data_IF_239692111176
#
_entry.id   IF_239692111176
#
_cell.length_a   1.000
_cell.length_b   1.000
_cell.length_c   1.000
_cell.angle_alpha   90.00
_cell.angle_beta   90.00
_cell.angle_gamma   90.00
#
_symmetry.space_group_name_H-M   'P 1'
#
loop_
_entity.id
_entity.type
_entity.pdbx_description
1 polymer ?
#
# COMPACT_ATOMS: atom_id res chain seq x y z
N UNK A 1 50.56 41.82 -44.46
CA UNK A 1 51.37 40.88 -45.13
C UNK A 1 51.10 40.17 -45.90
N UNK A 2 50.46 40.16 -47.85
CA UNK A 2 49.86 39.66 -48.23
C UNK A 2 50.84 37.70 -47.92
N UNK A 3 50.00 36.81 -47.80
CA UNK A 3 50.00 36.08 -49.51
C UNK A 3 49.03 34.76 -49.04
N UNK A 4 48.12 34.48 -50.23
CA UNK A 4 46.86 33.74 -50.09
C UNK A 4 47.85 32.23 -51.15
N UNK A 5 47.30 31.25 -50.66
CA UNK A 5 47.58 30.27 -51.97
C UNK A 5 45.66 29.65 -51.91
N UNK A 6 44.91 29.44 -53.14
CA UNK A 6 43.76 28.80 -53.15
C UNK A 6 44.04 27.58 -53.78
N UNK A 7 43.16 26.13 -53.17
CA UNK A 7 42.92 25.10 -54.11
C UNK A 7 41.69 24.72 -53.46
N UNK A 8 40.39 24.88 -53.93
CA UNK A 8 39.88 24.13 -55.18
C UNK A 8 39.04 23.10 -54.32
N UNK A 9 37.71 22.74 -54.77
CA UNK A 9 37.08 21.92 -54.08
C UNK A 9 37.24 20.39 -54.34
N UNK A 10 37.57 19.60 -53.72
CA UNK A 10 37.80 18.28 -54.03
C UNK A 10 36.50 17.40 -54.39
N UNK A 11 35.68 17.55 -55.36
CA UNK A 11 34.67 16.37 -55.90
C UNK A 11 35.17 15.08 -55.25
N UNK A 12 34.83 14.99 -54.13
CA UNK A 12 34.64 13.06 -53.51
C UNK A 12 33.96 12.37 -54.63
N UNK A 13 33.48 11.43 -54.97
CA UNK A 13 32.60 10.74 -55.33
C UNK A 13 31.97 10.11 -54.28
N UNK A 14 30.51 10.33 -54.57
CA UNK A 14 29.54 9.59 -53.95
C UNK A 14 30.04 8.32 -54.15
N UNK A 15 30.51 7.70 -53.89
CA UNK A 15 30.30 5.84 -53.59
C UNK A 15 29.00 5.66 -53.53
N UNK A 16 28.52 5.60 -54.78
CA UNK A 16 27.24 4.83 -54.34
C UNK A 16 27.74 3.48 -53.96
N UNK A 17 27.06 3.02 -52.59
CA UNK A 17 27.05 1.81 -52.12
C UNK A 17 26.12 1.34 -52.83
N UNK A 18 26.32 0.43 -54.06
CA UNK A 18 25.51 -0.27 -54.66
C UNK A 18 25.67 -1.63 -53.85
N UNK A 19 24.24 -2.12 -53.58
CA UNK A 19 24.24 -2.97 -52.45
C UNK A 19 24.57 -4.20 -52.99
N UNK A 20 25.41 -4.70 -53.01
CA UNK A 20 25.53 -6.00 -53.30
C UNK A 20 24.41 -7.26 -53.16
N UNK A 21 24.23 -7.93 -53.84
CA UNK A 21 23.26 -8.68 -53.75
C UNK A 21 23.13 -10.13 -52.48
N UNK A 22 23.57 -9.75 -51.19
CA UNK A 22 23.65 -10.86 -50.41
C UNK A 22 23.66 -12.29 -50.74
N UNK A 23 24.23 -13.13 -51.05
CA UNK A 23 24.38 -14.49 -51.16
C UNK A 23 22.96 -14.59 -50.58
N UNK A 24 22.48 -16.22 -51.51
CA UNK A 24 21.56 -16.48 -50.85
C UNK A 24 21.61 -17.32 -49.53
N UNK A 25 20.56 -16.04 -48.63
CA UNK A 25 20.96 -16.52 -47.00
C UNK A 25 20.57 -18.25 -47.14
N UNK A 26 21.53 -18.97 -46.09
CA UNK A 26 20.92 -20.48 -45.81
C UNK A 26 19.67 -20.11 -44.92
N UNK A 27 18.86 -20.72 -45.72
CA UNK A 27 17.80 -20.88 -44.76
C UNK A 27 17.32 -21.03 -43.48
N UNK A 28 18.31 -21.76 -43.20
CA UNK A 28 18.73 -22.40 -41.85
C UNK A 28 18.99 -21.36 -40.47
N UNK A 29 19.54 -20.47 -41.16
CA UNK A 29 20.49 -19.48 -40.46
C UNK A 29 19.95 -18.58 -40.08
N UNK A 30 19.75 -18.02 -38.45
CA UNK A 30 19.31 -17.07 -38.04
C UNK A 30 19.52 -15.77 -38.55
N UNK A 31 18.93 -14.68 -38.96
CA UNK A 31 19.03 -13.70 -39.67
C UNK A 31 19.66 -12.73 -38.24
N UNK A 32 20.75 -11.97 -38.71
CA UNK A 32 21.69 -11.35 -37.81
C UNK A 32 21.52 -9.55 -37.95
N UNK A 33 20.85 -8.86 -37.20
CA UNK A 33 21.33 -7.33 -37.57
C UNK A 33 22.49 -6.86 -37.56
N UNK A 34 23.12 -5.81 -38.16
CA UNK A 34 24.35 -5.22 -39.03
C UNK A 34 24.24 -4.51 -37.24
N UNK A 35 26.14 -5.36 -37.15
CA UNK A 35 26.27 -4.46 -36.34
C UNK A 35 26.35 -2.81 -35.76
N UNK A 36 26.60 -2.30 -37.20
CA UNK A 36 27.03 -1.39 -37.54
C UNK A 36 25.89 -0.33 -38.05
N UNK A 37 24.47 -0.78 -37.69
CA UNK A 37 22.94 -0.19 -38.12
C UNK A 37 23.24 1.26 -37.31
N UNK A 38 22.94 1.93 -38.41
CA UNK A 38 22.36 3.78 -37.71
C UNK A 38 21.09 3.33 -37.70
N UNK A 39 20.42 3.88 -36.48
CA UNK A 39 19.43 3.68 -35.95
C UNK A 39 18.53 5.53 -35.84
N UNK A 40 19.27 6.43 -36.07
CA UNK A 40 18.50 7.33 -36.93
C UNK A 40 18.31 7.83 -38.34
N UNK A 41 18.99 6.61 -39.19
CA UNK A 41 18.38 6.00 -40.46
C UNK A 41 17.45 5.51 -40.71
N UNK A 42 16.31 5.99 -40.60
CA UNK A 42 15.04 5.60 -41.70
C UNK A 42 15.02 4.66 -42.18
N UNK A 43 15.80 5.03 -43.62
CA UNK A 43 15.70 4.20 -44.61
C UNK A 43 16.63 2.47 -44.48
N UNK A 44 17.46 3.07 -43.56
CA UNK A 44 18.67 1.77 -43.34
C UNK A 44 17.66 0.95 -42.22
N UNK A 45 17.03 1.57 -41.06
CA UNK A 45 16.01 0.68 -40.16
C UNK A 45 14.89 0.21 -41.56
N UNK A 46 14.45 0.46 -42.36
CA UNK A 46 13.23 0.38 -42.90
C UNK A 46 13.72 -1.23 -44.20
N UNK A 47 15.02 -0.72 -44.69
CA UNK A 47 15.65 -2.09 -45.49
C UNK A 47 15.97 -3.30 -44.42
N UNK A 48 16.48 -3.10 -43.16
CA UNK A 48 16.94 -4.29 -42.32
C UNK A 48 15.44 -4.64 -41.83
N UNK A 49 14.49 -4.03 -41.56
CA UNK A 49 13.38 -4.33 -41.44
C UNK A 49 12.61 -5.42 -42.29
N UNK A 50 12.59 -4.75 -43.47
CA UNK A 50 12.10 -5.47 -44.58
C UNK A 50 13.29 -7.03 -44.66
N UNK A 51 14.61 -6.59 -44.80
CA UNK A 51 15.41 -7.99 -44.98
C UNK A 51 14.80 -8.99 -43.82
N UNK A 52 14.70 -8.87 -42.39
CA UNK A 52 14.36 -9.27 -41.44
C UNK A 52 12.77 -10.52 -41.34
N UNK A 53 11.93 -9.64 -42.25
CA UNK A 53 10.72 -9.67 -42.19
C UNK A 53 10.52 -10.78 -43.16
N UNK A 54 11.65 -11.10 -44.59
CA UNK A 54 11.84 -11.70 -45.47
C UNK A 54 12.81 -12.91 -45.16
N UNK A 55 13.28 -13.27 -43.81
CA UNK A 55 14.21 -14.18 -43.76
C UNK A 55 13.01 -15.48 -43.32
N UNK A 56 13.67 -16.67 -43.34
CA UNK A 56 13.20 -17.55 -44.00
C UNK A 56 12.74 -18.53 -42.35
N UNK A 57 14.14 -18.14 -41.74
CA UNK A 57 14.56 -19.25 -40.52
C UNK A 57 13.86 -18.25 -39.95
N UNK A 58 13.46 -17.13 -39.55
CA UNK A 58 12.61 -16.28 -38.32
C UNK A 58 11.55 -16.44 -38.66
N UNK A 59 10.74 -16.47 -40.32
CA UNK A 59 9.26 -16.92 -40.38
C UNK A 59 9.53 -18.38 -39.84
N UNK A 60 9.89 -19.31 -40.22
CA UNK A 60 9.72 -20.55 -39.72
C UNK A 60 9.46 -20.97 -37.91
N UNK A 61 10.68 -20.46 -37.66
CA UNK A 61 10.95 -19.94 -35.61
C UNK A 61 9.48 -19.13 -35.64
N UNK A 62 8.86 -18.23 -35.77
CA UNK A 62 7.72 -17.56 -35.27
C UNK A 62 6.49 -18.26 -35.42
N UNK A 63 6.42 -18.96 -36.63
CA UNK A 63 5.17 -20.32 -36.52
C UNK A 63 5.15 -21.27 -35.44
N UNK A 64 6.52 -21.91 -35.27
CA UNK A 64 6.52 -22.63 -33.60
C UNK A 64 6.40 -21.88 -32.75
N UNK A 65 7.07 -20.97 -32.79
CA UNK A 65 7.00 -20.10 -31.26
C UNK A 65 5.49 -19.52 -30.68
N UNK A 66 5.11 -18.74 -31.79
CA UNK A 66 3.51 -18.42 -31.78
C UNK A 66 2.39 -18.82 -32.22
N UNK A 67 1.69 -18.33 -31.70
CA UNK A 67 -0.23 -19.18 -31.75
C UNK A 67 -1.04 -19.02 -33.14
N UNK A 68 0.28 -17.89 -34.18
CA UNK A 68 -0.17 -17.93 -35.54
C UNK A 68 -1.43 -16.75 -35.83
N UNK A 69 -2.36 -16.24 -34.52
CA UNK A 69 -2.93 -14.91 -34.57
C UNK A 69 -1.60 -13.94 -34.66
N UNK A 70 -2.31 -12.98 -36.02
CA UNK A 70 -1.29 -11.48 -35.67
C UNK A 70 0.05 -11.72 -36.39
N UNK A 71 0.22 -12.99 -36.85
CA UNK A 71 1.11 -13.66 -37.39
C UNK A 71 2.74 -12.42 -37.62
N UNK A 72 1.40 -11.37 -38.63
CA UNK A 72 2.49 -10.69 -39.39
C UNK A 72 2.64 -9.51 -38.27
N UNK A 73 2.16 -8.84 -37.33
CA UNK A 73 2.59 -8.19 -36.42
C UNK A 73 3.19 -8.80 -35.51
N UNK A 74 3.22 -9.43 -34.82
CA UNK A 74 3.80 -10.90 -33.47
C UNK A 74 5.79 -10.70 -34.08
N UNK A 75 5.41 -11.27 -35.96
CA UNK A 75 7.21 -11.01 -36.07
C UNK A 75 7.34 -9.29 -36.51
N UNK A 76 6.80 -8.76 -36.79
CA UNK A 76 7.52 -7.24 -37.13
C UNK A 76 7.91 -6.80 -34.96
N UNK A 77 6.75 -7.00 -34.40
CA UNK A 77 7.03 -7.05 -32.64
C UNK A 77 8.64 -7.52 -32.26
N UNK A 78 8.76 -8.79 -32.69
CA UNK A 78 9.69 -9.96 -32.45
C UNK A 78 11.40 -9.07 -33.43
N UNK A 79 11.06 -8.59 -34.30
CA UNK A 79 11.98 -8.05 -35.69
C UNK A 79 12.46 -6.38 -34.68
N UNK A 80 11.35 -6.08 -34.07
CA UNK A 80 11.40 -4.54 -33.57
C UNK A 80 12.47 -4.79 -31.87
N UNK A 81 11.82 -6.28 -30.55
CA UNK A 81 12.90 -6.47 -30.02
C UNK A 81 14.07 -7.05 -30.48
N UNK A 82 14.12 -7.71 -31.43
CA UNK A 82 15.71 -7.93 -32.14
C UNK A 82 16.97 -6.58 -32.28
N UNK A 83 15.99 -5.63 -32.65
CA UNK A 83 16.47 -4.07 -32.45
C UNK A 83 17.45 -3.78 -31.45
N UNK A 84 16.49 -4.19 -30.33
CA UNK A 84 16.38 -3.34 -29.11
C UNK A 84 17.80 -4.86 -28.56
N UNK A 85 18.30 -5.95 -29.08
CA UNK A 85 19.41 -6.21 -28.83
C UNK A 85 21.06 -6.03 -29.07
N UNK A 86 20.62 -5.11 -30.12
CA UNK A 86 21.83 -4.17 -30.89
C UNK A 86 21.77 -3.01 -30.06
N UNK A 87 20.84 -2.22 -29.51
CA UNK A 87 20.47 -1.04 -28.86
C UNK A 87 20.81 -0.90 -27.70
N UNK A 88 21.84 -1.30 -27.42
CA UNK A 88 22.52 -1.46 -25.54
C UNK A 88 22.90 0.17 -24.86
N UNK A 89 22.26 1.14 -24.62
CA UNK A 89 22.44 2.38 -23.71
C UNK A 89 22.20 3.37 -24.01
N UNK A 90 21.04 4.20 -24.89
CA UNK A 90 20.84 5.14 -25.21
C UNK A 90 19.36 5.02 -25.00
N UNK A 91 18.48 6.40 -24.83
CA UNK A 91 16.92 6.65 -25.06
C UNK A 91 16.43 5.69 -26.64
N UNK A 92 15.50 5.54 -26.93
CA UNK A 92 14.84 4.55 -28.01
C UNK A 92 15.19 5.96 -29.32
N UNK A 93 15.77 5.61 -30.43
CA UNK A 93 16.15 6.25 -31.57
C UNK A 93 15.07 7.06 -32.08
N UNK A 94 14.83 8.17 -31.71
CA UNK A 94 13.54 9.06 -31.91
C UNK A 94 11.84 8.10 -31.83
N UNK A 95 11.11 8.49 -32.36
CA UNK A 95 10.16 7.54 -33.01
C UNK A 95 10.26 6.82 -34.06
N UNK A 96 11.52 5.98 -34.18
CA UNK A 96 11.45 4.79 -35.15
C UNK A 96 11.47 3.57 -34.92
N UNK A 97 11.52 3.22 -33.31
CA UNK A 97 10.72 2.07 -32.89
C UNK A 97 10.10 2.19 -31.48
N UNK A 98 9.43 1.71 -31.48
CA UNK A 98 7.98 1.87 -30.57
C UNK A 98 8.69 1.55 -29.14
N UNK A 99 8.16 1.58 -28.23
CA UNK A 99 8.60 0.93 -26.52
C UNK A 99 8.51 0.27 -26.50
N UNK A 100 9.94 -0.64 -26.16
CA UNK A 100 10.40 -1.53 -25.80
C UNK A 100 9.43 -2.69 -25.13
N UNK A 101 8.47 -2.21 -23.85
CA UNK A 101 8.01 -3.06 -23.34
C UNK A 101 6.25 -3.08 -23.42
N UNK A 102 6.10 -2.16 -24.93
CA UNK A 102 4.51 -2.01 -25.06
C UNK A 102 5.15 -3.24 -26.21
N UNK A 103 5.90 -3.33 -26.90
CA UNK A 103 6.29 -4.70 -27.71
C UNK A 103 6.47 -5.81 -27.13
N UNK A 104 6.96 -5.98 -25.96
CA UNK A 104 7.22 -7.20 -25.20
C UNK A 104 5.20 -7.59 -24.88
N UNK A 105 4.30 -6.11 -24.29
CA UNK A 105 3.17 -6.98 -23.99
C UNK A 105 2.26 -7.52 -24.55
N UNK A 106 2.37 -6.57 -26.14
CA UNK A 106 2.10 -7.63 -27.29
C UNK A 106 2.26 -8.70 -27.94
N UNK A 107 3.61 -9.04 -27.62
CA UNK A 107 4.15 -10.74 -28.11
C UNK A 107 3.58 -11.74 -26.69
N UNK A 108 3.16 -11.14 -25.65
CA UNK A 108 3.41 -12.20 -25.23
C UNK A 108 2.02 -13.46 -24.91
N UNK A 109 0.87 -12.53 -24.81
CA UNK A 109 -0.45 -13.15 -25.34
C UNK A 109 -0.02 -14.03 -26.16
N UNK A 110 0.36 -14.26 -27.56
CA UNK A 110 0.99 -14.87 -28.45
C UNK A 110 1.37 -15.74 -28.31
N UNK A 111 2.39 -16.07 -27.41
CA UNK A 111 3.39 -17.21 -27.06
C UNK A 111 2.63 -18.96 -27.13
N UNK A 112 2.85 -19.43 -28.02
CA UNK A 112 2.23 -21.03 -28.50
C UNK A 112 2.73 -21.98 -27.01
N UNK A 113 2.22 -22.81 -26.75
CA UNK A 113 2.45 -23.54 -25.31
C UNK A 113 4.04 -24.23 -25.83
N UNK A 114 4.25 -24.65 -27.21
CA UNK A 114 5.54 -24.82 -27.04
C UNK A 114 6.83 -23.41 -26.70
N UNK A 115 6.58 -22.31 -27.81
CA UNK A 115 7.04 -20.99 -27.60
C UNK A 115 7.59 -20.79 -25.97
N UNK A 116 6.22 -21.01 -25.10
CA UNK A 116 6.56 -20.80 -23.85
C UNK A 116 7.49 -21.55 -22.94
N UNK A 117 7.42 -23.20 -23.27
CA UNK A 117 8.43 -23.92 -23.17
C UNK A 117 10.10 -23.64 -23.41
N UNK A 118 9.90 -23.39 -24.46
CA UNK A 118 11.59 -22.99 -25.19
C UNK A 118 11.77 -21.92 -24.57
N UNK A 119 10.98 -20.77 -24.55
CA UNK A 119 11.14 -19.52 -23.56
C UNK A 119 11.78 -19.45 -22.03
N UNK A 120 11.10 -20.93 -21.62
CA UNK A 120 11.46 -20.94 -19.89
C UNK A 120 12.50 -22.08 -20.09
N UNK A 121 12.73 -22.51 -20.98
CA UNK A 121 14.33 -23.29 -21.07
C UNK A 121 15.40 -22.40 -21.49
N UNK A 122 15.47 -21.10 -22.35
CA UNK A 122 16.49 -20.40 -22.22
C UNK A 122 17.00 -19.72 -21.28
N UNK A 123 15.59 -19.87 -20.16
CA UNK A 123 16.12 -18.64 -19.09
C UNK A 123 17.02 -19.37 -17.69
N UNK A 124 17.11 -21.14 -17.99
CA UNK A 124 17.85 -21.57 -17.06
C UNK A 124 19.49 -21.72 -17.64
N UNK A 125 19.67 -20.84 -16.50
CA UNK A 125 21.55 -21.07 -17.01
C UNK A 125 22.24 -22.01 -16.49
N UNK A 126 21.79 -22.89 -16.04
CA UNK A 126 22.56 -24.13 -15.07
C UNK A 126 22.36 -25.28 -16.29
N UNK A 127 20.97 -24.98 -16.64
CA UNK A 127 20.98 -26.22 -17.83
C UNK A 127 22.45 -26.66 -18.85
N UNK A 128 22.61 -27.43 -18.83
CA UNK A 128 23.79 -28.04 -19.53
C UNK A 128 23.70 -27.27 -20.92
N UNK A 129 24.95 -26.81 -22.06
CA UNK A 129 24.88 -26.08 -23.04
C UNK A 129 24.09 -26.75 -24.28
N UNK A 130 22.48 -26.22 -24.38
CA UNK A 130 21.87 -26.56 -24.91
C UNK A 130 22.52 -27.38 -26.17
N UNK A 131 22.14 -29.00 -26.66
CA UNK A 131 22.74 -29.84 -27.70
C UNK A 131 21.92 -29.35 -28.98
N UNK A 132 20.80 -28.59 -28.68
CA UNK A 132 19.62 -27.84 -29.77
C UNK A 132 20.14 -26.27 -29.58
N UNK A 133 20.36 -25.30 -30.38
CA UNK A 133 20.38 -24.06 -30.89
C UNK A 133 18.75 -23.47 -29.90
N UNK A 134 18.86 -22.50 -29.47
CA UNK A 134 17.14 -22.17 -28.56
C UNK A 134 17.21 -20.37 -29.23
N UNK A 135 15.92 -19.74 -29.91
CA UNK A 135 16.09 -19.36 -30.58
C UNK A 135 15.67 -18.11 -29.82
N UNK A 136 15.04 -18.64 -28.84
CA UNK A 136 14.78 -17.13 -27.87
C UNK A 136 15.87 -16.42 -27.31
N UNK A 137 16.75 -17.45 -27.25
CA UNK A 137 18.69 -16.83 -26.42
C UNK A 137 18.99 -16.50 -27.14
N UNK A 138 19.26 -16.69 -28.61
CA UNK A 138 20.00 -16.12 -29.59
C UNK A 138 19.48 -14.56 -30.15
N UNK A 139 18.09 -14.41 -30.10
CA UNK A 139 17.19 -13.30 -30.73
C UNK A 139 17.05 -12.60 -29.66
N UNK A 140 17.03 -12.47 -28.86
CA UNK A 140 16.42 -11.67 -27.53
C UNK A 140 17.58 -11.16 -26.23
N UNK A 141 17.15 -10.78 -25.64
CA UNK A 141 18.12 -10.34 -24.69
C UNK A 141 17.56 -10.90 -23.51
N UNK A 142 18.29 -11.51 -22.31
CA UNK A 142 18.24 -11.93 -21.13
C UNK A 142 16.72 -11.52 -20.27
N UNK A 143 17.14 -9.72 -20.64
CA UNK A 143 16.11 -9.07 -20.20
C UNK A 143 14.74 -9.15 -20.82
N UNK A 144 14.22 -8.98 -21.86
CA UNK A 144 12.83 -9.64 -22.30
C UNK A 144 12.34 -11.14 -22.25
N UNK A 145 13.43 -11.91 -22.04
CA UNK A 145 13.09 -13.31 -21.82
C UNK A 145 12.29 -13.60 -20.40
N UNK A 146 12.93 -12.37 -19.33
CA UNK A 146 12.62 -12.54 -18.16
C UNK A 146 10.96 -11.75 -18.28
N UNK A 147 10.97 -10.52 -18.64
CA UNK A 147 9.89 -9.80 -18.78
C UNK A 147 8.47 -10.86 -19.46
N UNK A 148 9.18 -11.41 -20.69
CA UNK A 148 8.07 -12.25 -21.36
C UNK A 148 7.59 -13.51 -20.21
N UNK A 149 8.47 -14.38 -19.48
CA UNK A 149 7.40 -14.94 -19.02
C UNK A 149 6.90 -14.46 -17.90
N UNK A 150 7.70 -13.30 -17.10
CA UNK A 150 6.65 -12.83 -16.08
C UNK A 150 5.16 -12.74 -16.60
N UNK A 151 4.89 -11.95 -18.09
CA UNK A 151 3.78 -11.72 -18.62
C UNK A 151 2.81 -12.76 -18.79
N UNK A 152 3.59 -13.99 -19.29
CA UNK A 152 3.07 -15.57 -19.89
C UNK A 152 2.50 -15.98 -18.17
N UNK A 153 3.76 -16.03 -17.36
CA UNK A 153 2.96 -16.32 -15.73
C UNK A 153 1.36 -15.40 -15.14
N UNK A 154 1.74 -14.09 -15.38
CA UNK A 154 0.84 -12.87 -15.05
C UNK A 154 -0.58 -13.81 -15.80
N UNK A 155 -0.47 -14.08 -17.33
CA UNK A 155 -1.91 -13.92 -17.78
C UNK A 155 -2.09 -15.53 -17.43
N UNK A 156 -1.37 -16.49 -17.04
CA UNK A 156 -1.75 -17.62 -16.74
C UNK A 156 -2.48 -17.57 -14.75
N UNK A 157 -2.11 -16.78 -14.15
CA UNK A 157 -2.60 -16.06 -12.98
C UNK A 157 -3.76 -15.80 -12.78
N UNK A 158 -3.97 -14.93 -13.81
CA UNK A 158 -5.36 -13.96 -14.17
C UNK A 158 -6.30 -15.03 -15.28
N UNK A 159 -5.79 -16.25 -15.77
CA UNK A 159 -7.08 -17.12 -16.24
C UNK A 159 -7.09 -18.46 -15.46
N UNK A 160 -6.37 -18.36 -14.47
CA UNK A 160 -6.68 -19.46 -13.28
C UNK A 160 -7.73 -19.08 -12.22
N UNK A 161 -7.04 -17.49 -11.85
CA UNK A 161 -8.23 -16.42 -11.20
C UNK A 161 -9.43 -16.86 -11.77
N UNK A 162 -9.67 -16.30 -12.61
CA UNK A 162 -11.00 -16.07 -13.51
C UNK A 162 -11.89 -17.54 -13.34
N UNK A 163 -11.26 -18.76 -13.49
CA UNK A 163 -11.80 -19.94 -13.21
C UNK A 163 -11.88 -20.32 -11.88
N UNK A 164 -11.84 -20.23 -11.19
CA UNK A 164 -11.99 -19.94 -9.42
C UNK A 164 -10.55 -20.94 -8.98
N UNK A 165 -9.22 -20.93 -9.89
CA UNK A 165 -8.80 -22.03 -9.32
C UNK A 165 -7.75 -20.94 -8.24
N UNK A 166 -7.84 -20.94 -7.27
CA UNK A 166 -6.92 -19.95 -6.54
C UNK A 166 -5.58 -20.65 -6.52
N UNK A 167 -5.22 -21.65 -5.61
CA UNK A 167 -3.95 -22.38 -5.69
C UNK A 167 -3.45 -22.29 -6.99
N UNK A 168 -3.91 -22.29 -7.99
CA UNK A 168 -2.89 -22.81 -9.21
C UNK A 168 -2.97 -20.94 -9.50
N UNK A 169 -3.59 -19.92 -9.48
CA UNK A 169 -3.51 -18.54 -9.63
C UNK A 169 -2.19 -17.88 -8.74
N UNK A 170 -2.44 -18.22 -7.33
CA UNK A 170 -1.33 -17.61 -6.51
C UNK A 170 -0.01 -17.91 -7.11
N UNK A 171 0.45 -19.49 -7.55
CA UNK A 171 1.25 -20.21 -7.57
C UNK A 171 2.14 -19.30 -8.85
N UNK A 172 1.08 -18.95 -10.01
CA UNK A 172 1.28 -18.27 -11.48
C UNK A 172 1.91 -16.63 -11.08
N UNK A 173 1.14 -15.75 -10.03
CA UNK A 173 1.98 -14.59 -9.79
C UNK A 173 2.73 -14.73 -8.92
N UNK A 174 3.26 -15.58 -8.17
CA UNK A 174 4.15 -15.63 -7.51
C UNK A 174 5.55 -16.42 -8.77
N UNK A 175 5.35 -17.11 -9.67
CA UNK A 175 6.18 -16.95 -10.41
C UNK A 175 6.71 -15.74 -11.86
N UNK A 176 5.62 -14.91 -11.68
CA UNK A 176 5.50 -13.70 -12.53
C UNK A 176 6.20 -12.71 -11.69
N UNK A 177 6.32 -12.87 -9.88
CA UNK A 177 6.82 -11.93 -9.42
C UNK A 177 8.41 -12.04 -9.25
N UNK A 178 8.81 -13.88 -9.24
CA UNK A 178 9.86 -13.73 -9.62
C UNK A 178 10.85 -13.40 -10.99
N UNK A 179 10.22 -13.85 -12.21
CA UNK A 179 10.68 -13.46 -12.76
C UNK A 179 10.81 -11.58 -13.67
N UNK A 180 9.83 -10.65 -12.90
CA UNK A 180 10.10 -9.62 -12.77
C UNK A 180 11.21 -9.02 -12.04
N UNK A 181 11.41 -9.88 -11.11
CA UNK A 181 12.64 -9.74 -10.22
C UNK A 181 13.88 -9.50 -11.00
N UNK A 182 14.18 -10.07 -11.96
CA UNK A 182 14.90 -10.26 -13.08
C UNK A 182 15.25 -8.48 -13.90
N UNK A 183 13.97 -7.72 -13.76
CA UNK A 183 13.96 -6.87 -14.39
C UNK A 183 13.69 -5.42 -13.60
N UNK A 184 15.00 -4.74 -13.49
CA UNK A 184 15.14 -4.33 -12.35
C UNK A 184 14.61 -2.89 -12.64
N UNK A 185 13.58 -1.95 -13.66
CA UNK A 185 12.62 -0.79 -13.99
C UNK A 185 11.64 -1.72 -13.55
N UNK A 186 11.05 -2.81 -13.49
CA UNK A 186 9.91 -3.02 -13.50
C UNK A 186 9.60 -3.38 -11.76
N UNK A 187 9.93 -3.10 -10.72
CA UNK A 187 9.90 -3.14 -9.37
C UNK A 187 8.86 -3.15 -9.05
N UNK A 188 7.67 -2.43 -9.39
CA UNK A 188 6.38 -1.78 -8.95
C UNK A 188 5.72 -3.53 -9.63
N UNK A 189 6.09 -4.16 -10.86
CA UNK A 189 5.18 -4.87 -10.97
C UNK A 189 5.64 -6.56 -10.15
N UNK A 190 6.49 -6.51 -9.70
CA UNK A 190 6.84 -7.73 -8.66
C UNK A 190 6.44 -7.08 -7.44
N UNK A 191 5.50 -6.10 -6.87
CA UNK A 191 4.68 -5.97 -5.94
C UNK A 191 3.55 -6.23 -6.37
N UNK A 192 3.15 -6.06 -7.89
CA UNK A 192 1.71 -5.60 -7.96
C UNK A 192 1.52 -7.50 -7.94
N UNK A 193 1.90 -8.36 -8.64
CA UNK A 193 1.76 -9.70 -8.94
C UNK A 193 2.19 -10.59 -7.05
N UNK A 194 2.64 -10.01 -5.90
CA UNK A 194 2.66 -10.60 -5.23
C UNK A 194 1.59 -10.15 -4.36
N UNK A 195 1.37 -8.87 -4.60
CA UNK A 195 -0.63 -8.44 -3.96
C UNK A 195 -1.25 -9.59 -4.63
N UNK A 196 -1.41 -9.96 -5.76
CA UNK A 196 -2.17 -10.64 -7.02
C UNK A 196 -2.17 -12.27 -6.17
N UNK A 197 -0.43 -12.50 -5.77
CA UNK A 197 -0.60 -13.78 -4.95
C UNK A 197 -1.39 -13.53 -3.76
N UNK A 198 -1.31 -13.26 -2.86
CA UNK A 198 -2.12 -12.88 -1.43
C UNK A 198 -3.39 -13.13 -1.50
N UNK A 199 -3.69 -12.10 -2.47
CA UNK A 199 -5.36 -12.01 -2.71
C UNK A 199 -6.12 -13.66 -3.47
N UNK A 200 -4.98 -14.51 -3.99
CA UNK A 200 -5.08 -15.29 -4.97
C UNK A 200 -5.51 -16.38 -3.26
N UNK A 201 -3.95 -16.80 -2.82
CA UNK A 201 -3.92 -17.47 -1.45
C UNK A 201 -5.05 -17.06 0.02
N UNK A 202 -5.55 -16.05 -0.38
CA UNK A 202 -6.76 -15.59 0.94
C UNK A 202 -7.66 -16.01 0.43
N UNK A 203 -8.51 -16.41 -0.74
CA UNK A 203 -10.07 -16.87 -1.21
C UNK A 203 -9.30 -18.10 -1.24
N UNK A 204 -8.16 -18.81 -1.53
CA UNK A 204 -7.74 -20.72 -1.54
C UNK A 204 -8.39 -20.79 0.49
N UNK A 205 -7.94 -19.80 1.43
CA UNK A 205 -8.21 -19.77 2.75
C UNK A 205 -6.52 -20.18 2.98
N UNK A 206 -5.86 -20.26 2.54
CA UNK A 206 -4.70 -19.77 2.62
C UNK A 206 -4.07 -18.31 3.64
N UNK A 207 -4.71 -17.87 4.62
CA UNK A 207 -4.36 -17.10 5.13
C UNK A 207 -2.75 -16.42 5.71
N UNK A 208 -1.85 -17.68 5.84
CA UNK A 208 -0.35 -17.39 6.40
C UNK A 208 -0.08 -17.14 5.01
N UNK A 209 -0.40 -17.79 4.53
CA UNK A 209 0.34 -17.69 3.22
C UNK A 209 0.20 -15.83 1.99
N UNK A 210 -1.35 -16.48 2.04
CA UNK A 210 -1.79 -14.53 1.69
C UNK A 210 -1.00 -13.09 2.17
N UNK A 211 -0.57 -13.43 3.66
CA UNK A 211 -0.28 -12.23 4.62
C UNK A 211 1.42 -12.20 4.68
N UNK A 212 2.07 -13.21 4.10
CA UNK A 212 3.53 -13.45 3.82
C UNK A 212 3.51 -12.27 2.24
N UNK A 213 2.91 -12.94 1.17
CA UNK A 213 2.50 -12.26 -0.02
C UNK A 213 2.51 -10.58 -0.02
N UNK A 214 1.56 -10.16 1.30
CA UNK A 214 1.30 -8.89 1.39
C UNK A 214 2.48 -8.11 1.79
N UNK A 215 2.78 -8.54 2.96
CA UNK A 215 4.05 -7.97 3.64
C UNK A 215 5.48 -8.04 2.78
N UNK A 216 5.20 -9.01 1.82
CA UNK A 216 6.28 -9.00 0.33
C UNK A 216 5.79 -7.76 -0.69
N UNK A 217 5.06 -7.90 -0.83
CA UNK A 217 4.20 -6.50 -1.83
C UNK A 217 4.99 -5.21 -1.07
N UNK A 218 4.59 -5.20 0.14
CA UNK A 218 4.47 -3.89 0.60
C UNK A 218 6.18 -3.64 1.04
N UNK A 219 6.95 -4.63 1.23
CA UNK A 219 8.21 -4.29 1.64
C UNK A 219 9.18 -3.77 0.02
N UNK A 220 8.54 -4.46 -1.04
CA UNK A 220 8.66 -3.91 -2.23
C UNK A 220 9.09 -2.62 -2.79
N UNK A 221 7.48 -2.40 -2.56
CA UNK A 221 6.94 -0.99 -2.77
C UNK A 221 7.81 0.39 -1.70
N UNK A 222 8.30 -0.26 -0.36
CA UNK A 222 8.90 0.79 0.08
C UNK A 222 10.37 0.48 -0.02
N UNK A 223 10.87 -0.27 -0.60
CA UNK A 223 12.08 -0.49 -1.20
C UNK A 223 12.31 0.68 -2.43
N UNK A 224 11.41 0.25 -3.46
CA UNK A 224 11.26 1.59 -4.46
C UNK A 224 10.57 2.78 -3.81
N UNK A 225 10.02 3.19 -3.08
CA UNK A 225 9.66 4.90 -2.56
C UNK A 225 11.16 5.19 -1.95
N UNK A 226 11.90 4.35 -1.36
CA UNK A 226 13.22 4.82 -0.52
C UNK A 226 13.61 5.48 -1.61
N UNK A 227 13.66 4.25 -2.83
CA UNK A 227 15.09 4.90 -4.01
C UNK A 227 14.79 6.02 -4.28
N UNK A 228 13.31 6.06 -5.01
CA UNK A 228 12.73 7.54 -5.33
C UNK A 228 13.36 8.31 -4.76
N UNK A 229 13.04 8.64 -3.48
CA UNK A 229 13.09 9.00 -1.98
C UNK A 229 14.73 9.89 -2.17
N UNK A 230 15.95 8.15 -2.60
CA UNK A 230 17.31 8.99 -2.78
C UNK A 230 17.99 9.80 -3.67
N UNK A 231 16.68 9.76 -4.36
CA UNK A 231 17.12 10.25 -5.52
C UNK A 231 18.02 11.94 -5.32
N UNK A 232 19.20 12.38 -6.13
CA UNK A 232 20.05 13.60 -5.81
C UNK A 232 19.29 14.78 -6.23
N UNK A 233 18.15 14.96 -7.37
CA UNK A 233 17.67 15.72 -8.42
C UNK A 233 16.15 14.69 -8.42
N UNK A 234 15.03 14.81 -7.61
CA UNK A 234 13.67 13.91 -8.25
C UNK A 234 13.49 14.87 -8.92
N UNK A 235 12.96 14.52 -10.05
CA UNK A 235 11.38 15.21 -10.97
C UNK A 235 9.91 14.70 -10.17
N UNK A 236 9.60 16.09 -10.40
CA UNK A 236 8.32 15.55 -10.43
C UNK A 236 7.20 14.69 -10.06
N UNK A 237 7.38 13.82 -11.20
CA UNK A 237 7.18 12.11 -11.33
C UNK A 237 7.50 11.22 -9.85
N UNK A 238 9.07 11.31 -10.42
CA UNK A 238 9.55 10.63 -9.03
C UNK A 238 8.82 11.16 -8.01
N UNK A 239 8.95 11.85 -7.02
CA UNK A 239 8.14 12.47 -5.96
C UNK A 239 6.55 11.71 -6.14
N UNK A 240 6.06 11.68 -7.06
CA UNK A 240 4.54 11.13 -6.86
C UNK A 240 4.49 9.91 -7.30
N UNK A 241 5.25 9.41 -7.94
CA UNK A 241 5.74 8.17 -7.87
C UNK A 241 6.25 7.03 -6.63
N UNK A 242 7.30 7.91 -5.55
CA UNK A 242 7.57 7.56 -4.55
C UNK A 242 6.06 7.31 -3.51
N UNK A 243 5.35 8.44 -3.90
CA UNK A 243 4.05 8.42 -3.25
C UNK A 243 3.21 7.50 -2.82
N UNK A 244 3.16 7.53 -4.44
CA UNK A 244 1.94 6.29 -4.92
C UNK A 244 2.33 4.86 -3.99
N UNK A 245 3.81 4.62 -4.45
CA UNK A 245 4.07 3.50 -3.87
C UNK A 245 4.80 3.34 -2.53
N UNK A 246 5.01 4.28 -1.82
CA UNK A 246 4.61 4.40 -0.11
C UNK A 246 2.91 4.09 0.34
N UNK A 247 2.21 4.54 -0.61
CA UNK A 247 0.60 4.87 -0.04
C UNK A 247 0.15 3.31 -0.64
N UNK A 248 0.87 2.69 -1.55
CA UNK A 248 0.08 1.22 -1.84
C UNK A 248 1.47 0.15 -1.23
N UNK A 249 2.27 0.34 -0.24
CA UNK A 249 2.86 -0.73 0.70
C UNK A 249 2.26 -0.74 2.22
N UNK A 250 1.55 1.00 2.63
CA UNK A 250 0.77 0.76 3.72
C UNK A 250 -0.15 0.33 3.69
N UNK A 251 -1.41 0.48 2.43
CA UNK A 251 -2.82 -0.88 2.08
C UNK A 251 -1.59 -1.73 2.63
N UNK A 252 -1.02 -2.40 1.97
CA UNK A 252 -0.66 -3.79 1.61
C UNK A 252 -0.17 -4.19 3.19
N UNK A 253 0.29 -3.39 3.85
CA UNK A 253 0.60 -3.86 5.75
C UNK A 253 -0.63 -4.25 6.07
N UNK A 254 -1.99 -3.19 6.18
CA UNK A 254 -2.69 -3.13 6.77
C UNK A 254 -3.81 -4.30 6.54
N UNK A 255 -3.60 -5.11 5.33
CA UNK A 255 -4.13 -5.80 4.29
C UNK A 255 -3.82 -6.84 5.00
N UNK A 256 -2.80 -7.39 5.55
CA UNK A 256 -1.86 -7.96 5.73
C UNK A 256 -2.37 -8.22 7.48
N UNK A 257 -2.24 -6.74 8.17
CA UNK A 257 -2.73 -6.98 9.87
C UNK A 257 -4.39 -7.73 10.02
N UNK A 258 -5.04 -7.43 8.92
CA UNK A 258 -5.97 -8.17 8.94
C UNK A 258 -6.36 -9.19 8.63
N UNK A 259 -5.41 -9.78 7.97
CA UNK A 259 -5.54 -11.55 7.91
C UNK A 259 -4.93 -11.84 8.94
N UNK A 260 -3.81 -11.23 9.46
CA UNK A 260 -3.26 -11.56 11.26
C UNK A 260 -4.21 -11.39 12.19
N UNK A 261 -4.98 -10.99 12.17
CA UNK A 261 -6.12 -10.82 13.33
C UNK A 261 -7.28 -11.42 12.60
N UNK A 262 -7.74 -12.19 11.56
CA UNK A 262 -8.33 -13.40 11.07
C UNK A 262 -7.92 -14.45 11.92
N UNK A 263 -6.49 -14.83 11.97
CA UNK A 263 -5.79 -16.09 11.69
C UNK A 263 -5.51 -16.33 13.91
N UNK A 264 -6.19 -15.33 14.22
CA UNK A 264 -6.25 -15.30 15.75
C UNK A 264 -4.72 -14.87 15.88
N UNK A 265 -3.85 -13.68 15.64
CA UNK A 265 -2.95 -13.66 15.71
C UNK A 265 -2.58 -12.23 16.40
N UNK A 266 -3.07 -11.74 17.39
CA UNK A 266 -3.03 -10.47 17.58
C UNK A 266 -2.43 -9.28 17.90
N UNK A 267 -1.01 -9.97 18.55
CA UNK A 267 0.57 -9.21 18.76
C UNK A 267 0.90 -9.17 17.28
N UNK A 268 1.01 -9.41 16.11
CA UNK A 268 1.62 -9.25 14.51
C UNK A 268 0.71 -8.82 13.98
N UNK A 269 -0.86 -8.77 14.27
CA UNK A 269 -2.00 -7.64 13.69
C UNK A 269 -1.71 -6.44 14.37
N UNK A 270 -1.79 -5.95 15.43
CA UNK A 270 -1.18 -5.12 16.28
C UNK A 270 0.01 -3.82 15.62
N UNK A 271 0.93 -4.90 15.39
CA UNK A 271 2.74 -4.57 14.85
C UNK A 271 2.69 -4.10 13.33
N UNK A 272 1.63 -4.90 12.55
CA UNK A 272 1.62 -4.59 11.48
C UNK A 272 0.53 -3.39 11.02
N UNK A 273 -0.82 -3.17 11.47
CA UNK A 273 -1.66 -1.83 11.91
C UNK A 273 -1.04 -0.73 12.35
N UNK A 274 0.34 -0.58 13.34
CA UNK A 274 0.51 0.31 13.94
C UNK A 274 1.40 0.81 12.82
N UNK A 275 2.41 -0.51 11.91
CA UNK A 275 3.31 0.48 10.91
C UNK A 275 2.30 1.06 9.81
N UNK A 276 1.41 0.67 9.62
CA UNK A 276 0.46 0.92 8.11
C UNK A 276 -0.07 1.90 8.71
N UNK A 277 -0.78 2.24 10.60
CA UNK A 277 -0.94 3.51 10.90
C UNK A 277 -0.15 4.75 10.33
N UNK A 278 1.08 4.34 11.11
CA UNK A 278 1.84 5.90 10.79
C UNK A 278 2.04 6.05 9.73
N UNK A 279 2.45 5.04 8.65
CA UNK A 279 2.67 5.22 7.35
C UNK A 279 1.76 6.43 6.99
N UNK A 280 0.48 5.74 6.72
CA UNK A 280 -0.51 6.59 6.77
C UNK A 280 -0.80 8.41 7.07
N UNK A 281 -0.06 8.19 8.78
CA UNK A 281 -0.28 9.60 9.04
C UNK A 281 0.68 10.32 9.03
N UNK A 282 2.06 9.80 8.02
CA UNK A 282 2.79 10.65 6.67
C UNK A 282 2.55 10.86 5.88
N UNK A 283 1.86 10.37 5.14
CA UNK A 283 1.00 10.64 4.10
C UNK A 283 -0.25 11.61 4.44
N UNK A 284 -0.37 12.12 5.30
CA UNK A 284 -1.22 12.90 5.54
C UNK A 284 -2.74 12.39 5.80
N UNK A 285 -2.89 10.53 5.56
CA UNK A 285 -4.17 10.21 5.47
C UNK A 285 -4.95 9.35 6.89
N UNK A 286 -4.95 10.70 7.31
CA UNK A 286 -5.64 10.22 8.65
C UNK A 286 -7.31 9.60 8.53
N UNK A 287 -8.20 9.42 8.01
CA UNK A 287 -8.93 8.99 7.79
C UNK A 287 -8.52 7.18 8.06
N UNK A 288 -7.65 7.16 7.24
CA UNK A 288 -6.78 5.50 7.02
C UNK A 288 -6.34 4.77 8.36
N UNK A 289 -5.12 5.74 8.88
CA UNK A 289 -4.56 5.71 9.92
C UNK A 289 -5.66 5.78 11.31
N UNK A 290 -6.74 6.67 11.46
CA UNK A 290 -7.66 6.48 12.46
C UNK A 290 -8.54 4.81 12.10
N UNK A 291 -8.96 4.55 10.97
CA UNK A 291 -9.60 2.94 10.78
C UNK A 291 -8.61 2.04 11.22
N UNK A 292 -7.01 2.29 11.39
CA UNK A 292 -6.58 1.30 12.05
C UNK A 292 -6.26 1.27 13.59
N UNK A 293 -6.02 2.45 13.98
CA UNK A 293 -6.06 2.64 15.63
C UNK A 293 -7.06 1.90 16.27
N UNK A 294 -8.32 2.07 15.55
CA UNK A 294 -9.51 1.68 16.12
C UNK A 294 -9.64 0.24 15.88
N UNK A 295 -9.42 -0.61 15.10
CA UNK A 295 -9.17 -1.60 14.59
C UNK A 295 -7.99 -2.46 15.87
N UNK A 296 -6.90 -1.50 16.26
CA UNK A 296 -5.86 -1.99 17.01
C UNK A 296 -6.73 -1.56 18.38
N UNK A 297 -7.31 -0.65 19.04
CA UNK A 297 -8.24 -0.63 20.47
C UNK A 297 -8.92 -1.52 20.23
N UNK A 298 -9.69 -2.26 19.52
CA UNK A 298 -10.65 -3.63 20.03
C UNK A 298 -10.16 -4.45 20.15
N UNK A 299 -8.54 -4.74 19.19
CA UNK A 299 -7.74 -6.39 19.73
C UNK A 299 -7.42 -6.06 21.14
N UNK A 300 -6.89 -4.95 21.16
CA UNK A 300 -6.62 -4.73 23.05
C UNK A 300 -7.64 -5.03 24.01
N UNK A 301 -8.49 -4.73 23.53
CA UNK A 301 -9.31 -4.71 24.61
C UNK A 301 -10.11 -6.24 24.41
N UNK A 302 -10.48 -7.07 23.15
CA UNK A 302 -10.47 -8.39 23.23
C UNK A 302 -9.54 -8.97 24.09
N UNK A 303 -8.01 -8.73 23.68
CA UNK A 303 -6.80 -9.59 24.60
C UNK A 303 -7.12 -9.10 26.08
N UNK A 304 -8.04 -7.90 26.54
CA UNK A 304 -7.80 -8.10 28.10
C UNK A 304 -8.63 -8.61 28.72
N UNK A 305 -9.66 -7.95 27.72
CA UNK A 305 -11.21 -10.01 28.20
C UNK A 305 -10.64 -11.17 28.08
N UNK A 306 -9.73 -11.34 27.12
CA UNK A 306 -9.24 -12.92 27.29
C UNK A 306 -8.30 -12.86 28.41
N UNK A 307 -7.64 -12.06 28.97
CA UNK A 307 -6.56 -12.23 29.55
C UNK A 307 -7.36 -11.99 31.48
N UNK A 308 -8.37 -11.59 31.63
CA UNK A 308 -9.52 -11.30 32.70
C UNK A 308 -9.91 -12.57 33.01
N UNK A 309 -10.18 -13.29 32.02
CA UNK A 309 -10.74 -15.00 31.44
C UNK A 309 -10.23 -15.41 32.17
N UNK A 310 -8.53 -15.97 32.07
CA UNK A 310 -7.66 -16.82 32.34
C UNK A 310 -7.40 -16.42 33.67
N UNK A 311 -7.76 -15.19 34.41
CA UNK A 311 -7.09 -14.86 36.06
C UNK A 311 -5.99 -13.96 35.47
N UNK A 312 -4.95 -13.83 34.41
CA UNK A 312 -4.04 -12.99 34.15
C UNK A 312 -3.90 -11.55 34.18
N UNK A 313 -4.26 -11.01 35.48
CA UNK A 313 -5.09 -9.96 35.96
C UNK A 313 -4.30 -8.37 35.47
N UNK A 314 -2.35 -8.97 35.50
CA UNK A 314 -1.54 -7.50 35.09
C UNK A 314 -1.77 -8.01 33.42
N UNK A 315 -1.51 -8.67 33.18
CA UNK A 315 -1.50 -8.95 31.48
C UNK A 315 -3.04 -7.76 31.25
N UNK A 316 -4.23 -8.21 31.63
CA UNK A 316 -5.41 -7.20 31.48
C UNK A 316 -5.37 -6.36 31.65
N UNK A 317 -4.42 -5.87 32.49
CA UNK A 317 -4.26 -4.13 33.07
C UNK A 317 -3.30 -3.47 32.14
N UNK A 318 -2.51 -4.29 31.62
CA UNK A 318 -1.44 -3.63 30.22
C UNK A 318 -2.17 -3.54 29.80
N UNK A 319 -3.23 -4.68 29.06
CA UNK A 319 -3.80 -4.46 27.90
C UNK A 319 -4.82 -3.12 27.79
N UNK A 320 -5.51 -2.79 28.83
CA UNK A 320 -6.17 -1.97 29.12
C UNK A 320 -5.53 -0.57 28.28
N UNK A 321 -4.34 -0.58 29.52
CA UNK A 321 -3.82 0.68 29.14
C UNK A 321 -3.29 1.22 27.47
N UNK A 322 -3.06 0.10 27.39
CA UNK A 322 -2.66 -0.05 25.41
C UNK A 322 -3.81 0.28 24.69
N UNK A 323 -4.76 -0.80 24.96
CA UNK A 323 -6.40 -0.10 24.47
C UNK A 323 -6.42 1.19 24.54
N UNK A 324 -6.54 2.28 25.85
CA UNK A 324 -6.71 3.35 26.01
C UNK A 324 -5.79 4.40 25.17
N UNK A 325 -4.27 3.86 25.34
CA UNK A 325 -3.56 4.45 24.25
C UNK A 325 -3.41 4.45 22.66
N UNK A 326 -4.35 3.48 22.28
CA UNK A 326 -4.62 3.35 20.92
C UNK A 326 -5.68 4.21 20.47
N UNK A 327 -7.10 4.59 21.68
CA UNK A 327 -8.20 5.03 21.33
C UNK A 327 -7.82 7.06 21.16
N UNK A 328 -6.29 6.92 22.09
CA UNK A 328 -6.51 8.77 22.10
C UNK A 328 -5.73 8.67 20.61
N UNK A 329 -4.83 7.73 20.29
CA UNK A 329 -4.88 8.44 18.46
C UNK A 329 -5.30 7.91 17.55
N UNK A 330 -6.39 7.56 17.69
CA UNK A 330 -7.63 7.34 16.72
C UNK A 330 -8.43 8.62 16.85
N UNK A 331 -8.69 9.25 18.34
CA UNK A 331 -9.10 10.21 18.59
C UNK A 331 -8.63 11.57 17.91
N UNK A 332 -7.20 11.35 18.00
CA UNK A 332 -6.86 12.72 17.48
C UNK A 332 -6.78 12.54 15.90
N UNK A 333 -6.39 11.22 15.42
CA UNK A 333 -6.58 11.57 13.97
C UNK A 333 -8.01 12.04 13.51
N UNK A 334 -8.78 11.15 14.16
CA UNK A 334 -10.63 11.86 13.63
C UNK A 334 -10.80 13.41 13.82
N UNK A 335 -10.58 13.72 14.97
CA UNK A 335 -10.21 15.60 14.75
C UNK A 335 -9.48 16.13 13.50
N UNK A 336 -8.48 16.00 13.71
CA UNK A 336 -7.45 16.34 12.54
C UNK A 336 -8.64 16.43 11.10
N UNK A 337 -9.08 14.74 11.06
CA UNK A 337 -10.06 14.53 9.85
C UNK A 337 -11.43 14.96 9.97
N UNK A 338 -11.43 16.11 10.78
CA UNK A 338 -12.81 16.58 11.29
C UNK A 338 -14.08 15.28 11.43
N UNK A 339 -13.47 14.36 11.60
CA UNK A 339 -14.68 13.28 11.97
C UNK A 339 -14.97 13.31 13.86
N UNK A 340 -15.38 14.42 14.17
CA UNK A 340 -15.94 14.72 15.42
C UNK A 340 -16.40 13.65 16.23
N UNK A 341 -17.51 13.08 15.23
CA UNK A 341 -18.35 11.81 15.82
C UNK A 341 -17.69 10.89 16.24
N UNK A 342 -16.66 10.22 15.17
CA UNK A 342 -15.80 9.31 16.00
C UNK A 342 -14.64 9.67 16.75
N UNK A 343 -14.10 10.91 16.56
CA UNK A 343 -13.21 11.04 17.90
C UNK A 343 -14.02 11.33 19.24
N UNK A 344 -15.70 12.12 18.92
CA UNK A 344 -15.95 11.88 20.79
C UNK A 344 -15.62 10.62 21.00
N UNK A 345 -16.58 9.29 20.37
CA UNK A 345 -16.63 7.87 20.94
C UNK A 345 -15.17 7.45 20.89
N UNK A 346 -14.34 7.65 20.21
CA UNK A 346 -12.58 7.33 20.53
C UNK A 346 -12.45 7.93 22.05
N UNK A 347 -12.51 8.96 22.25
CA UNK A 347 -12.16 9.82 23.51
C UNK A 347 -13.00 9.33 24.71
N UNK A 348 -14.28 8.76 24.48
CA UNK A 348 -14.96 8.03 25.36
C UNK A 348 -14.29 6.67 25.88
N UNK A 349 -13.98 5.81 24.23
CA UNK A 349 -13.15 4.86 25.05
C UNK A 349 -11.94 4.77 25.78
N UNK A 350 -11.03 5.94 25.55
CA UNK A 350 -10.00 6.31 26.67
C UNK A 350 -10.48 7.28 27.62
N UNK A 351 -11.43 7.35 27.84
CA UNK A 351 -11.76 7.44 29.84
C UNK A 351 -11.43 9.26 29.76
N UNK A 352 -11.09 9.89 28.10
CA UNK A 352 -11.18 11.61 28.16
C UNK A 352 -12.54 12.18 27.73
N UNK A 353 -13.46 12.05 29.00
CA UNK A 353 -14.68 12.50 28.58
C UNK A 353 -15.02 14.07 28.46
N UNK A 354 -13.62 15.02 28.86
CA UNK A 354 -13.89 16.07 28.51
C UNK A 354 -13.25 16.42 27.11
N UNK A 355 -12.54 15.52 26.67
CA UNK A 355 -12.51 16.06 25.24
C UNK A 355 -13.35 15.35 24.46
N UNK A 356 -13.99 14.10 24.84
CA UNK A 356 -15.29 13.90 23.95
C UNK A 356 -16.29 14.69 23.88
N UNK A 357 -16.61 15.21 24.88
CA UNK A 357 -17.51 16.25 25.06
C UNK A 357 -17.20 17.37 24.18
N UNK A 358 -16.18 17.76 23.60
CA UNK A 358 -15.78 18.96 23.33
C UNK A 358 -15.95 18.39 21.72
N UNK A 359 -14.77 17.22 21.79
CA UNK A 359 -15.48 17.31 20.06
C UNK A 359 -17.02 16.65 19.23
N UNK A 360 -17.79 15.93 20.23
CA UNK A 360 -19.30 16.32 19.84
C UNK A 360 -20.06 17.50 20.14
N UNK A 361 -19.14 17.77 20.92
CA UNK A 361 -20.08 19.77 20.66
C UNK A 361 -19.67 20.80 19.33
N UNK A 362 -18.40 20.04 18.94
CA UNK A 362 -17.85 21.17 17.42
C UNK A 362 -18.32 20.27 16.51
N UNK A 363 -19.17 18.64 16.34
CA UNK A 363 -19.77 17.71 15.50
C UNK A 363 -21.29 18.00 15.90
N UNK A 364 -21.85 18.85 16.90
CA UNK A 364 -23.10 18.96 16.66
C UNK A 364 -24.20 18.15 17.42
N UNK A 365 -23.43 17.08 18.15
CA UNK A 365 -24.07 15.94 18.79
C UNK A 365 -24.21 16.82 20.77
N UNK A 366 -25.01 17.08 20.87
CA UNK A 366 -25.39 18.03 22.12
C UNK A 366 -25.41 17.32 23.40
N UNK A 367 -26.32 15.76 22.65
CA UNK A 367 -26.95 14.86 23.59
C UNK A 367 -25.44 13.85 24.33
N UNK A 368 -24.92 13.39 23.10
CA UNK A 368 -23.28 12.92 23.21
C UNK A 368 -22.42 13.88 24.53
N UNK A 369 -22.59 14.98 24.16
CA UNK A 369 -21.57 16.05 25.09
C UNK A 369 -21.99 15.96 26.19
N UNK A 370 -23.40 15.97 26.57
CA UNK A 370 -24.11 16.21 27.71
C UNK A 370 -23.49 15.03 28.30
N UNK A 371 -23.83 13.83 27.78
CA UNK A 371 -23.56 12.44 28.67
C UNK A 371 -21.97 12.46 28.98
N UNK A 372 -20.87 12.73 28.36
CA UNK A 372 -19.66 13.44 28.16
C UNK A 372 -19.38 13.89 29.36
N UNK A 373 -19.98 15.19 29.81
CA UNK A 373 -19.56 15.85 30.60
C UNK A 373 -20.72 15.23 32.21
N UNK A 374 -21.22 14.74 32.03
CA UNK A 374 -22.15 13.95 32.97
C UNK A 374 -21.25 12.61 33.69
N UNK A 375 -20.35 12.04 32.40
CA UNK A 375 -19.58 11.14 32.87
C UNK A 375 -18.07 11.56 33.39
N UNK A 376 -17.74 13.12 33.34
CA UNK A 376 -16.77 13.36 33.66
C UNK A 376 -17.19 14.23 35.47
N UNK A 377 -18.28 14.59 35.55
CA UNK A 377 -18.38 14.61 36.55
C UNK A 377 -18.35 13.74 37.42
N UNK A 378 -19.41 12.19 37.40
CA UNK A 378 -18.92 10.97 38.20
C UNK A 378 -17.88 10.72 38.11
N UNK A 379 -17.01 10.99 37.26
CA UNK A 379 -15.58 10.42 38.02
C UNK A 379 -14.64 11.54 38.62
N UNK A 380 -15.23 12.50 39.00
CA UNK A 380 -14.71 14.14 39.75
C UNK A 380 -15.39 13.25 41.15
N UNK A 381 -16.42 13.22 41.53
CA UNK A 381 -16.76 12.77 42.46
C UNK A 381 -16.37 11.40 43.31
N UNK A 382 -15.70 10.53 42.71
CA UNK A 382 -15.45 9.08 42.36
C UNK A 382 -13.88 9.48 43.33
N UNK A 383 -13.02 10.62 42.54
CA UNK A 383 -11.89 11.15 42.90
C UNK A 383 -11.90 11.72 44.32
N UNK A 384 -13.00 12.28 44.14
CA UNK A 384 -13.45 13.44 45.72
C UNK A 384 -13.62 12.63 47.05
N UNK A 385 -14.21 11.50 46.49
CA UNK A 385 -14.35 10.36 47.86
C UNK A 385 -13.15 9.50 47.99
N UNK A 386 -12.27 9.72 46.77
CA UNK A 386 -11.05 8.92 47.41
C UNK A 386 -9.98 9.66 48.13
N UNK A 387 -9.91 10.85 47.74
CA UNK A 387 -9.36 11.96 48.19
C UNK A 387 -9.83 12.34 49.43
N UNK A 388 -11.12 12.06 50.05
CA UNK A 388 -11.77 12.25 50.91
C UNK A 388 -11.84 11.20 52.09
N UNK A 389 -11.42 9.77 51.95
CA UNK A 389 -11.07 8.68 52.18
C UNK A 389 -9.69 8.58 52.93
N UNK A 390 -8.34 9.48 52.20
CA UNK A 390 -7.04 9.87 52.43
C UNK A 390 -7.05 10.84 53.11
N UNK A 391 -8.20 11.67 53.68
CA UNK A 391 -7.61 12.81 54.50
C UNK A 391 -7.27 14.27 53.80
N UNK A 392 -7.82 14.23 52.45
CA UNK A 392 -6.52 15.48 51.56
C UNK A 392 -8.12 15.96 51.40
N UNK A 393 -8.39 16.57 52.76
CA UNK A 393 -9.81 17.38 51.94
C UNK A 393 -9.74 18.45 51.39
N UNK A 394 -8.46 19.06 50.87
CA UNK A 394 -8.48 20.36 50.04
C UNK A 394 -8.77 19.90 48.61
N UNK A 395 -8.33 19.00 47.83
CA UNK A 395 -8.07 18.32 46.95
C UNK A 395 -9.62 17.37 47.18
N UNK A 396 -10.43 16.79 47.34
CA UNK A 396 -11.39 16.59 47.56
C UNK A 396 -12.68 17.48 47.03
N UNK A 397 -12.05 18.97 48.28
CA UNK A 397 -12.82 20.29 47.66
C UNK A 397 -13.18 20.35 46.39
N UNK A 398 -11.85 20.13 45.83
CA UNK A 398 -11.40 20.86 44.43
C UNK A 398 -12.03 19.78 43.30
N UNK A 399 -12.23 18.73 43.68
CA UNK A 399 -12.87 17.30 42.89
C UNK A 399 -13.94 17.82 42.76
N UNK A 400 -15.20 18.07 44.05
CA UNK A 400 -16.29 18.04 43.75
C UNK A 400 -16.80 19.71 42.90
N UNK A 401 -15.84 20.87 43.52
CA UNK A 401 -16.32 21.97 42.54
C UNK A 401 -16.08 21.61 40.94
N UNK A 402 -15.34 20.73 40.22
CA UNK A 402 -14.83 20.23 39.18
C UNK A 402 -15.91 19.26 38.50
N UNK A 403 -16.77 18.67 39.28
CA UNK A 403 -17.55 17.82 39.26
C UNK A 403 -19.23 19.00 39.27
N UNK A 404 -19.16 19.73 40.06
CA UNK A 404 -20.33 21.02 39.53
C UNK A 404 -20.25 21.48 38.80
N UNK A 405 -19.10 21.85 38.09
CA UNK A 405 -18.81 22.57 36.70
C UNK A 405 -19.30 21.34 35.82
N UNK A 406 -18.97 20.65 35.67
CA UNK A 406 -19.49 19.68 34.39
C UNK A 406 -20.66 19.23 34.19
N UNK A 407 -21.48 18.60 35.61
CA UNK A 407 -23.11 18.57 35.77
C UNK A 407 -23.63 20.25 35.22
N UNK A 408 -23.35 21.33 35.30
CA UNK A 408 -23.44 22.55 34.55
C UNK A 408 -23.36 22.57 33.20
N UNK A 409 -22.37 22.21 32.64
CA UNK A 409 -22.15 21.64 31.44
C UNK A 409 -22.80 21.05 30.58
N UNK A 410 -23.34 19.38 31.09
CA UNK A 410 -24.41 18.65 30.67
C UNK A 410 -25.58 19.40 30.59
N UNK A 411 -26.11 19.79 31.76
CA UNK A 411 -27.42 20.21 31.41
C UNK A 411 -27.54 21.15 30.20
N UNK A 412 -26.95 22.25 30.26
CA UNK A 412 -26.31 23.06 29.03
C UNK A 412 -26.89 22.14 27.73
N UNK A 413 -25.21 21.46 27.29
CA UNK A 413 -25.54 20.75 26.18
C UNK A 413 -26.99 19.85 26.14
N UNK A 414 -27.69 19.02 27.00
CA UNK A 414 -29.33 18.44 26.90
C UNK A 414 -30.41 19.43 27.02
N UNK A 415 -30.20 20.42 27.25
CA UNK A 415 -31.17 21.31 27.29
C UNK A 415 -30.93 22.01 25.63
N UNK A 416 -29.48 22.27 24.86
CA UNK A 416 -29.67 22.54 23.41
C UNK A 416 -30.19 21.73 22.61
N UNK A 417 -29.58 20.14 22.71
CA UNK A 417 -30.00 18.42 22.08
C UNK A 417 -31.67 18.64 22.18
N UNK A 418 -32.30 18.94 23.63
CA UNK A 418 -33.80 19.07 23.23
C UNK A 418 -34.38 20.08 22.29
N UNK A 419 -34.10 21.25 22.04
CA UNK A 419 -34.15 21.85 21.45
C UNK A 419 -34.24 21.76 20.13
N UNK A 420 -33.67 20.84 20.09
CA UNK A 420 -32.88 20.43 18.06
C UNK A 420 -33.95 18.85 17.88
N UNK A 421 -34.10 18.20 18.59
CA UNK A 421 -34.49 17.09 18.75
C UNK A 421 -35.51 16.39 19.03
N UNK A 422 -36.43 15.41 18.56
CA UNK A 422 -37.78 14.41 19.09
C UNK A 422 -37.61 14.22 20.38
N UNK A 423 -36.63 13.33 20.77
CA UNK A 423 -36.71 12.71 22.34
C UNK A 423 -36.40 13.47 23.15
N UNK A 424 -37.10 14.56 23.60
CA UNK A 424 -37.41 15.40 24.48
C UNK A 424 -37.39 14.97 26.01
N UNK A 425 -38.18 14.04 25.66
CA UNK A 425 -39.00 13.00 27.39
C UNK A 425 -37.27 12.88 28.30
N UNK A 426 -36.66 12.03 27.19
CA UNK A 426 -35.74 11.28 27.87
C UNK A 426 -34.48 12.76 28.02
N UNK A 427 -34.46 13.49 27.47
CA UNK A 427 -33.74 14.53 27.36
C UNK A 427 -33.52 15.34 29.21
N UNK A 428 -35.46 15.56 28.96
CA UNK A 428 -35.91 16.01 30.00
C UNK A 428 -35.57 15.28 31.86
N UNK A 429 -35.57 14.19 31.56
CA UNK A 429 -35.00 12.85 32.79
C UNK A 429 -33.43 13.24 32.91
N UNK A 430 -32.47 13.21 31.99
CA UNK A 430 -31.25 13.15 31.78
C UNK A 430 -31.25 14.59 32.90
N UNK A 431 -32.07 15.35 32.37
CA UNK A 431 -31.85 17.25 32.90
C UNK A 431 -32.22 16.77 34.61
N UNK A 432 -33.36 16.30 34.73
CA UNK A 432 -33.80 16.26 36.14
C UNK A 432 -33.08 15.61 36.96
N UNK A 433 -32.11 14.46 36.12
CA UNK A 433 -30.93 14.21 37.50
C UNK A 433 -30.28 14.23 37.63
N UNK A 434 -29.55 15.01 36.79
CA UNK A 434 -28.40 16.16 36.76
C UNK A 434 -28.71 17.32 37.76
N UNK A 435 -29.64 18.07 37.55
CA UNK A 435 -30.03 18.95 38.73
C UNK A 435 -30.70 18.77 39.98
N UNK A 436 -30.78 16.95 40.23
CA UNK A 436 -30.60 16.96 41.74
C UNK A 436 -29.01 16.88 42.27
N UNK A 437 -28.45 16.27 41.76
CA UNK A 437 -26.71 16.09 41.86
C UNK A 437 -26.29 17.17 42.01
N UNK A 438 -26.48 18.58 41.34
CA UNK A 438 -25.87 19.49 41.68
C UNK A 438 -26.51 20.27 43.20
N UNK A 439 -27.68 19.99 43.48
CA UNK A 439 -28.11 20.52 44.79
C UNK A 439 -27.74 19.81 45.61
N UNK A 440 -27.44 18.27 45.30
CA UNK A 440 -26.19 17.34 46.60
C UNK A 440 -25.06 17.38 46.77
N UNK A 441 -24.18 18.17 45.64
CA UNK A 441 -23.29 18.38 45.53
C UNK A 441 -23.23 19.77 46.31
N UNK A 442 -23.87 20.98 45.92
CA UNK A 442 -23.80 22.32 46.62
C UNK A 442 -24.00 21.95 48.05
N UNK A 443 -25.55 21.26 48.34
CA UNK A 443 -24.97 20.46 49.83
C UNK A 443 -23.50 20.15 50.60
N UNK A 444 -23.39 19.33 49.92
CA UNK A 444 -22.21 18.82 50.42
C UNK A 444 -20.55 19.95 50.48
N UNK A 445 -21.02 20.96 49.30
CA UNK A 445 -19.73 21.44 49.74
C UNK A 445 -19.94 22.82 50.64
N UNK A 446 -21.43 22.69 50.94
CA UNK A 446 -21.35 24.19 52.00
C UNK A 446 -21.38 23.23 53.74
N UNK A 447 -21.47 21.87 54.07
CA UNK A 447 -21.84 21.54 54.99
C UNK A 447 -21.30 20.06 55.29
N UNK A 448 -20.67 19.69 54.34
CA UNK A 448 -20.33 18.29 54.59
C UNK A 448 -19.03 17.64 54.58
N UNK A 449 -17.77 18.94 54.55
CA UNK A 449 -16.87 19.00 54.91
C UNK A 449 -16.07 19.41 56.25
N UNK A 450 -16.53 18.66 56.98
CA UNK A 450 -16.07 18.95 58.71
C UNK A 450 -14.69 18.69 58.84
N UNK A 451 -13.35 19.34 59.19
CA UNK A 451 -12.12 18.65 59.49
C UNK A 451 -12.16 18.07 60.67
N UNK A 452 -11.60 16.55 60.82
CA UNK A 452 -11.71 15.63 61.89
C UNK A 452 -11.15 16.89 62.95
N UNK A 453 -12.04 17.04 64.00
CA UNK A 453 -11.31 17.91 64.93
C UNK A 453 -10.36 16.92 65.65
N UNK A 454 -9.14 17.60 66.30
CA UNK A 454 -7.74 17.02 66.54
C UNK A 454 -8.66 16.24 67.55
N UNK A 455 -8.30 14.91 68.16
CA UNK A 455 -8.72 14.68 69.14
C UNK A 455 -7.83 14.93 70.26
N UNK A 456 -8.44 15.43 71.09
CA UNK A 456 -7.62 16.09 72.08
C UNK A 456 -7.35 14.82 73.27
N UNK A 457 -5.92 14.62 73.09
CA UNK A 457 -5.19 13.46 73.74
C UNK A 457 -5.67 14.29 75.16
N UNK A 458 -6.38 13.22 76.03
CA UNK A 458 -6.17 12.93 77.35
C UNK A 458 -5.27 12.07 78.06
#
# INVERSE_FOLDING_TARGET
>A
MWNNTVTGPSNRPIAQVIAQPLPPADPTVMPVVPPELDFEDAEALASVRHTLTQAPALQAWCVQAFDGVNAEQVRDDVITLLFYTHFDGGPPPGAALEARDTVLMRVAPHLSLTGQAALRQSLDVDAPPHTAPNPFAELLTQRDRWFLEGLVCRQHGEAHQASGDYPQAAARFEAAATSFAHVPEHTTWVAENLRDSGRAHAQAGHLALASDQLVGASTVELAHAALLRGLTQPEPEDMLACRNAFTRGMYDLAAAGDLYQEMGLPTLAIGTHTKAADGFTLLEMFPQAATLYHAITDIWADMADAYRQTGELAQAEDAILACVDAARHAARLDLVAKNYAAAGHAFVKAFNYGAAAKAFEAGGDYGAAGLSYQWMAQRCEADAAKHQGQGLTALARADLQKALSCYKLAIRQFTRASQLHVDATQLAAAIATVQERISALRFALQFGMHEPRPRATQ
#
